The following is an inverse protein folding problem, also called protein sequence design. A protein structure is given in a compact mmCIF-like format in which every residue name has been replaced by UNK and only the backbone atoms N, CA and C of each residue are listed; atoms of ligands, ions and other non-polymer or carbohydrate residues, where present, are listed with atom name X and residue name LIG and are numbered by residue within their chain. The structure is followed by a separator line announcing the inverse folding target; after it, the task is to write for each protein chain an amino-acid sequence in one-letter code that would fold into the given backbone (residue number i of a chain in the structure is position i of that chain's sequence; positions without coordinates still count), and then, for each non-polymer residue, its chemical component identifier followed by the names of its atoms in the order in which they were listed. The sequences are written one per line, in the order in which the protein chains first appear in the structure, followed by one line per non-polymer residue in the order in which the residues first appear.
data_IF_982536085318
#
_entry.id   IF_982536085318
#
_cell.length_a   1.000
_cell.length_b   1.000
_cell.length_c   1.000
_cell.angle_alpha   90.00
_cell.angle_beta   90.00
_cell.angle_gamma   90.00
#
_symmetry.space_group_name_H-M   'P 1'
#
loop_
_entity.id
_entity.type
_entity.pdbx_description
1 polymer ?
#
# COMPACT_ATOMS: atom_id res chain seq x y z
N UNK A 1 -47.93 -30.93 16.23
CA UNK A 1 -46.83 -31.06 14.57
C UNK A 1 -45.65 -29.47 14.20
N UNK A 2 -45.88 -28.34 15.25
CA UNK A 2 -44.82 -27.52 15.21
C UNK A 2 -43.21 -27.70 15.82
N UNK A 3 -43.27 -29.02 16.63
CA UNK A 3 -41.85 -28.85 17.10
C UNK A 3 -40.74 -29.74 16.11
N UNK A 4 -41.43 -30.51 15.11
CA UNK A 4 -40.59 -30.71 14.05
C UNK A 4 -39.73 -30.09 12.88
N UNK A 5 -40.42 -28.83 12.73
CA UNK A 5 -39.92 -27.64 12.23
C UNK A 5 -38.99 -26.75 12.69
N UNK A 6 -38.18 -26.84 14.03
CA UNK A 6 -37.44 -26.12 14.72
C UNK A 6 -36.38 -26.73 14.88
N UNK A 7 -35.81 -28.24 14.67
CA UNK A 7 -34.71 -29.16 15.09
C UNK A 7 -34.32 -29.31 13.26
N UNK A 8 -35.42 -28.93 12.16
CA UNK A 8 -34.88 -29.23 10.80
C UNK A 8 -33.34 -27.33 10.60
N UNK A 9 -34.47 -26.57 11.14
CA UNK A 9 -33.80 -24.76 10.95
C UNK A 9 -32.44 -25.11 11.56
N UNK A 10 -32.23 -25.59 13.14
CA UNK A 10 -30.95 -25.54 14.20
C UNK A 10 -29.94 -26.51 13.38
N UNK A 11 -30.30 -27.60 12.79
CA UNK A 11 -29.70 -28.88 12.24
C UNK A 11 -29.22 -28.10 10.71
N UNK A 12 -29.92 -27.51 10.02
CA UNK A 12 -29.48 -26.81 8.54
C UNK A 12 -28.63 -25.81 8.71
N UNK A 13 -29.20 -24.85 10.11
CA UNK A 13 -28.19 -23.54 10.06
C UNK A 13 -26.82 -23.67 10.69
N UNK A 14 -26.47 -25.11 11.74
CA UNK A 14 -25.50 -25.46 11.80
C UNK A 14 -24.48 -26.19 11.18
N UNK A 15 -25.30 -26.75 9.72
CA UNK A 15 -24.42 -27.62 8.79
C UNK A 15 -23.93 -25.92 7.89
N UNK A 16 -25.05 -24.91 7.44
CA UNK A 16 -24.02 -23.81 6.79
C UNK A 16 -23.24 -23.29 7.54
N UNK A 17 -23.10 -23.03 9.11
CA UNK A 17 -22.27 -22.15 9.42
C UNK A 17 -21.05 -23.32 9.54
N UNK A 18 -20.89 -24.88 9.92
CA UNK A 18 -19.51 -25.60 9.45
C UNK A 18 -19.01 -25.39 8.36
N UNK A 19 -19.75 -25.30 6.96
CA UNK A 19 -19.44 -25.47 5.38
C UNK A 19 -18.73 -24.15 5.41
N UNK A 20 -19.57 -22.76 6.00
CA UNK A 20 -18.96 -21.42 5.81
C UNK A 20 -17.31 -21.53 6.55
N UNK A 21 -17.19 -21.90 7.44
CA UNK A 21 -15.92 -22.24 8.27
C UNK A 21 -14.84 -22.85 7.77
N UNK A 22 -14.83 -24.01 7.27
CA UNK A 22 -14.38 -24.58 6.35
C UNK A 22 -14.01 -24.11 4.74
N UNK A 23 -14.88 -23.04 4.33
CA UNK A 23 -14.56 -22.76 3.06
C UNK A 23 -13.83 -21.45 3.35
N UNK A 24 -13.76 -21.00 4.57
CA UNK A 24 -13.03 -19.53 4.93
C UNK A 24 -11.74 -20.32 5.08
N UNK A 25 -11.38 -21.28 5.97
CA UNK A 25 -9.97 -21.99 6.44
C UNK A 25 -9.33 -21.97 4.98
N UNK A 26 -9.93 -22.75 4.11
CA UNK A 26 -9.42 -23.27 2.68
C UNK A 26 -8.94 -22.17 1.70
N UNK A 27 -9.56 -21.34 1.74
CA UNK A 27 -9.68 -19.55 1.54
C UNK A 27 -8.18 -18.75 1.99
N UNK A 28 -8.27 -18.77 3.27
CA UNK A 28 -7.26 -18.14 3.86
C UNK A 28 -5.71 -19.19 3.74
N UNK A 29 -6.10 -20.35 3.87
CA UNK A 29 -4.93 -21.25 3.45
C UNK A 29 -4.36 -21.37 1.89
N UNK A 30 -5.35 -20.80 1.24
CA UNK A 30 -4.87 -20.74 -0.19
C UNK A 30 -3.89 -19.42 -0.80
N UNK A 31 -4.68 -18.47 0.71
CA UNK A 31 -4.09 -17.08 0.43
C UNK A 31 -2.47 -17.26 0.74
N UNK A 32 -2.73 -18.07 1.98
CA UNK A 32 -1.06 -18.00 2.66
C UNK A 32 -0.18 -18.56 1.60
N UNK A 33 -0.59 -19.65 0.99
CA UNK A 33 0.20 -20.03 0.26
C UNK A 33 0.57 -19.28 -0.88
N UNK A 34 -0.57 -18.49 -2.05
CA UNK A 34 0.20 -17.62 -2.77
C UNK A 34 1.19 -16.54 -2.19
N UNK A 35 0.52 -16.13 -0.95
CA UNK A 35 1.88 -14.92 -0.64
C UNK A 35 2.97 -15.65 -0.43
N UNK A 36 3.37 -17.00 0.50
CA UNK A 36 4.65 -17.54 0.28
C UNK A 36 5.39 -17.57 -0.64
N UNK A 37 4.80 -18.43 -1.68
CA UNK A 37 4.77 -18.56 -2.85
C UNK A 37 5.53 -16.86 -3.87
N UNK A 38 4.55 -16.70 -4.23
CA UNK A 38 5.07 -14.55 -4.44
C UNK A 38 6.14 -14.21 -3.44
N UNK A 39 6.41 -14.13 -2.40
CA UNK A 39 7.82 -14.35 -1.30
C UNK A 39 9.29 -15.27 -1.80
N UNK A 40 8.59 -16.20 -1.97
CA UNK A 40 9.98 -17.35 -1.97
C UNK A 40 10.30 -16.56 -3.90
N UNK A 41 9.30 -16.85 -4.89
CA UNK A 41 9.48 -16.01 -6.21
C UNK A 41 10.17 -14.65 -5.94
N UNK A 42 9.81 -14.06 -5.55
CA UNK A 42 10.15 -12.46 -5.38
C UNK A 42 11.89 -12.57 -4.48
N UNK A 43 12.16 -13.49 -3.43
CA UNK A 43 13.55 -13.49 -2.75
C UNK A 43 14.46 -14.04 -4.18
N UNK A 44 14.03 -15.18 -4.86
CA UNK A 44 14.82 -15.34 -5.95
C UNK A 44 15.27 -14.23 -7.32
N UNK A 45 13.96 -13.63 -7.11
CA UNK A 45 14.09 -12.61 -8.14
C UNK A 45 15.22 -11.37 -7.71
N UNK A 46 15.10 -10.94 -6.28
CA UNK A 46 16.08 -10.29 -5.84
C UNK A 46 17.54 -10.65 -5.61
N UNK A 47 17.23 -12.26 -5.20
CA UNK A 47 18.84 -12.38 -4.75
C UNK A 47 19.72 -12.56 -6.76
N UNK A 48 19.39 -12.98 -7.92
CA UNK A 48 19.43 -12.76 -8.89
C UNK A 48 19.75 -11.42 -9.43
N UNK A 49 18.61 -10.13 -9.30
CA UNK A 49 18.96 -9.19 -9.76
C UNK A 49 20.05 -8.17 -8.94
N UNK A 50 21.06 -8.76 -7.78
CA UNK A 50 21.88 -8.32 -6.78
C UNK A 50 23.26 -8.92 -7.83
N UNK A 51 23.27 -9.88 -8.39
CA UNK A 51 24.08 -10.51 -9.70
C UNK A 51 24.26 -9.51 -10.54
N UNK A 52 23.46 -9.41 -10.53
CA UNK A 52 23.39 -8.17 -12.24
C UNK A 52 23.77 -6.81 -12.18
N UNK A 53 23.58 -6.41 -10.76
CA UNK A 53 24.44 -4.98 -10.65
C UNK A 53 26.18 -5.17 -10.42
N UNK A 54 26.73 -6.44 -10.08
CA UNK A 54 28.45 -6.31 -10.62
C UNK A 54 28.40 -7.03 -9.43
N UNK A 55 29.48 -7.72 -9.57
CA UNK A 55 30.04 -8.47 -7.73
C UNK A 55 30.52 -7.21 -6.85
N UNK A 56 29.67 -7.44 -6.06
CA UNK A 56 30.16 -6.85 -4.37
C UNK A 56 31.90 -6.85 -4.55
N UNK A 57 32.45 -8.03 -4.56
CA UNK A 57 33.90 -7.65 -4.41
C UNK A 57 34.98 -6.62 -4.88
N UNK A 58 34.06 -5.88 -6.21
CA UNK A 58 34.62 -4.86 -6.67
C UNK A 58 34.62 -3.37 -6.09
N UNK A 59 33.48 -3.50 -5.26
CA UNK A 59 33.24 -2.66 -4.28
C UNK A 59 33.95 -2.65 -2.91
N UNK A 60 34.00 -3.65 -2.11
CA UNK A 60 34.33 -3.68 -0.86
C UNK A 60 36.15 -3.96 -0.88
N UNK A 61 37.17 -4.59 -2.30
CA UNK A 61 38.04 -4.29 -2.38
C UNK A 61 38.76 -2.82 -3.09
N UNK A 62 39.68 -2.80 -2.42
CA UNK A 62 40.79 -1.43 -3.50
C UNK A 62 40.80 -2.22 -5.16
N UNK A 63 40.95 -1.58 -5.47
CA UNK A 63 41.35 -1.44 -6.76
C UNK A 63 42.63 -2.10 -6.95
N UNK A 64 44.30 -1.59 -6.35
CA UNK A 64 44.95 -2.35 -6.07
C UNK A 64 45.15 -3.55 -5.75
N UNK A 65 44.04 -3.95 -5.12
CA UNK A 65 44.62 -5.48 -3.87
C UNK A 65 44.88 -6.67 -4.69
N UNK A 66 46.03 -7.04 -4.48
CA UNK A 66 46.40 -8.69 -5.14
C UNK A 66 45.24 -9.62 -5.34
N UNK A 67 45.92 -10.81 -6.14
CA UNK A 67 44.47 -11.89 -6.12
C UNK A 67 44.92 -12.64 -4.71
N UNK A 68 44.96 -12.40 -3.98
CA UNK A 68 45.16 -13.27 -2.62
C UNK A 68 44.01 -12.64 -2.11
N UNK A 69 44.56 -11.21 -1.61
CA UNK A 69 43.34 -10.47 -0.97
C UNK A 69 41.93 -10.52 -1.67
N UNK A 70 41.48 -10.78 -3.07
CA UNK A 70 40.31 -10.92 -3.78
C UNK A 70 39.84 -12.14 -3.78
N UNK A 71 40.72 -13.22 -3.76
CA UNK A 71 40.28 -14.85 -3.14
C UNK A 71 39.52 -15.20 -2.01
N UNK A 72 40.49 -14.70 -0.99
CA UNK A 72 39.84 -14.15 0.94
C UNK A 72 38.65 -13.42 1.12
N UNK A 73 38.53 -12.29 0.31
CA UNK A 73 37.52 -11.86 0.64
C UNK A 73 36.04 -12.38 -0.24
N UNK A 74 36.22 -12.84 -1.33
CA UNK A 74 35.38 -13.79 -2.22
C UNK A 74 35.14 -14.91 -1.56
N UNK A 75 35.98 -15.67 -0.94
CA UNK A 75 35.83 -16.95 -0.27
C UNK A 75 34.74 -16.80 1.37
N UNK A 76 35.07 -15.35 2.25
CA UNK A 76 34.58 -14.80 3.07
C UNK A 76 33.24 -14.66 2.72
N UNK A 77 32.80 -14.02 1.69
CA UNK A 77 31.54 -14.03 0.88
C UNK A 77 30.50 -14.84 0.99
N UNK A 78 31.35 -15.98 0.85
CA UNK A 78 30.58 -17.08 0.02
C UNK A 78 30.71 -17.02 -1.53
N UNK A 79 30.72 -16.68 -2.24
CA UNK A 79 30.83 -16.16 -3.74
C UNK A 79 31.44 -16.81 -4.44
N UNK A 80 32.31 -18.16 -3.82
CA UNK A 80 33.09 -19.08 -4.54
C UNK A 80 32.21 -20.62 -4.58
N UNK A 81 31.23 -20.15 -3.77
CA UNK A 81 30.23 -21.67 -3.89
C UNK A 81 29.06 -21.48 -5.06
N UNK A 82 28.49 -22.79 -5.40
CA UNK A 82 27.92 -22.79 -6.29
C UNK A 82 26.41 -21.79 -5.90
N UNK A 83 25.67 -21.31 -7.21
CA UNK A 83 24.79 -19.96 -6.80
C UNK A 83 23.62 -20.45 -5.96
N UNK A 84 23.04 -21.45 -5.84
CA UNK A 84 21.95 -22.25 -5.26
C UNK A 84 22.14 -22.22 -3.65
N UNK A 85 23.37 -22.61 -3.38
CA UNK A 85 24.17 -22.90 -1.97
C UNK A 85 24.14 -20.84 -1.47
N UNK A 86 24.61 -20.37 -2.64
CA UNK A 86 24.60 -18.66 -2.00
C UNK A 86 23.24 -17.99 -1.75
N UNK A 87 22.20 -18.88 -2.66
CA UNK A 87 20.84 -18.70 -2.36
C UNK A 87 20.24 -19.47 -0.63
N UNK A 88 20.54 -20.45 -0.93
CA UNK A 88 20.17 -21.09 0.72
C UNK A 88 20.86 -20.18 1.67
N UNK A 89 21.97 -19.58 1.94
CA UNK A 89 22.36 -18.59 2.53
C UNK A 89 21.63 -17.41 2.79
N UNK A 90 21.75 -17.22 1.86
CA UNK A 90 20.86 -15.63 1.90
C UNK A 90 18.99 -15.56 2.20
N UNK A 91 18.45 -16.80 1.72
CA UNK A 91 17.14 -17.19 2.49
C UNK A 91 17.68 -17.18 4.08
N UNK A 92 18.33 -17.86 4.44
CA UNK A 92 18.58 -18.74 5.90
C UNK A 92 18.75 -16.98 6.62
N UNK A 93 19.54 -16.42 6.03
CA UNK A 93 19.91 -15.66 6.73
C UNK A 93 18.74 -14.22 6.92
N UNK A 94 18.31 -13.89 5.80
CA UNK A 94 16.83 -12.84 5.42
C UNK A 94 15.76 -13.96 6.58
N UNK A 95 15.69 -15.16 6.83
CA UNK A 95 14.77 -15.18 7.72
C UNK A 95 15.17 -14.90 9.42
N UNK A 96 16.43 -14.97 9.39
CA UNK A 96 17.16 -14.77 10.71
C UNK A 96 16.94 -13.05 10.69
N UNK A 97 16.66 -12.08 9.65
CA UNK A 97 17.04 -10.92 9.84
C UNK A 97 18.06 -10.48 9.81
N UNK A 98 19.33 -11.16 9.15
CA UNK A 98 20.42 -10.32 8.63
C UNK A 98 20.51 -10.40 7.22
N UNK A 99 20.07 -9.05 6.74
CA UNK A 99 19.87 -8.38 5.75
C UNK A 99 21.17 -7.81 5.43
N UNK A 100 22.63 -8.27 5.74
CA UNK A 100 23.51 -7.48 6.17
C UNK A 100 23.79 -5.87 6.60
N UNK A 101 25.11 -5.63 6.58
CA UNK A 101 25.44 -4.07 7.00
C UNK A 101 25.35 -3.24 5.63
N UNK A 102 24.97 -1.99 6.09
CA UNK A 102 25.27 -0.82 4.57
C UNK A 102 26.65 -0.43 4.38
N UNK A 103 26.77 -0.19 3.25
CA UNK A 103 27.85 -0.34 3.04
C UNK A 103 28.74 1.43 3.41
N UNK A 104 27.73 2.33 3.09
CA UNK A 104 27.83 3.77 3.68
C UNK A 104 27.77 4.20 5.22
N UNK A 105 26.47 3.36 5.95
CA UNK A 105 26.76 3.66 7.31
C UNK A 105 27.13 2.56 8.22
N UNK A 106 28.02 1.95 7.83
CA UNK A 106 28.29 0.30 8.69
C UNK A 106 26.72 -0.13 9.76
N UNK A 107 25.50 0.29 9.48
CA UNK A 107 24.33 -0.60 10.27
C UNK A 107 23.96 -1.11 9.77
N UNK A 108 23.04 -2.08 10.15
CA UNK A 108 22.20 -3.31 9.37
C UNK A 108 21.07 -2.64 8.38
N UNK A 109 20.96 -3.46 7.50
CA UNK A 109 20.58 -3.02 6.19
C UNK A 109 18.88 -3.13 6.94
N UNK A 110 18.65 -4.27 7.66
CA UNK A 110 17.20 -3.68 7.87
C UNK A 110 16.74 -2.90 8.78
N UNK A 111 17.65 -2.33 9.79
CA UNK A 111 17.28 -1.84 11.39
C UNK A 111 17.07 0.07 10.48
N UNK A 112 18.01 0.18 9.01
CA UNK A 112 17.63 1.21 8.21
C UNK A 112 16.66 1.14 8.46
N UNK A 113 15.67 0.54 7.51
CA UNK A 113 14.65 0.18 6.74
C UNK A 113 13.61 0.46 7.44
N UNK A 114 13.88 -0.58 9.28
CA UNK A 114 12.40 -0.28 10.06
C UNK A 114 12.30 1.16 10.62
N UNK A 115 13.85 1.94 10.86
CA UNK A 115 13.75 3.16 11.30
C UNK A 115 13.17 4.23 10.36
N UNK A 116 13.14 3.86 8.75
CA UNK A 116 12.28 4.88 7.93
C UNK A 116 10.59 4.63 7.47
N UNK A 117 10.42 3.53 7.79
CA UNK A 117 9.21 2.50 7.81
C UNK A 117 8.20 3.50 8.14
N UNK A 118 7.87 3.86 9.32
CA UNK A 118 7.08 4.47 10.21
C UNK A 118 6.53 6.17 8.83
N UNK A 119 8.17 6.65 8.72
CA UNK A 119 7.58 8.04 7.70
C UNK A 119 7.06 7.69 7.02
N UNK A 120 7.01 6.25 5.89
CA UNK A 120 6.60 6.43 5.01
C UNK A 120 5.00 5.28 5.23
N UNK A 121 4.77 4.57 6.10
CA UNK A 121 3.43 4.48 6.13
C UNK A 121 2.55 5.37 6.64
N UNK A 122 2.98 6.46 7.41
CA UNK A 122 2.51 7.90 7.93
C UNK A 122 2.11 8.71 6.37
N UNK A 123 2.98 8.61 5.70
CA UNK A 123 2.66 9.94 4.65
C UNK A 123 1.73 8.82 3.72
N UNK A 124 1.74 7.58 3.73
CA UNK A 124 0.22 6.66 2.83
C UNK A 124 -0.83 6.90 3.27
N UNK A 125 -0.79 6.48 4.77
CA UNK A 125 -2.00 6.48 5.57
C UNK A 125 -2.98 8.28 5.44
N UNK A 126 -1.94 9.17 5.90
CA UNK A 126 -2.91 10.69 5.28
C UNK A 126 -2.79 11.02 3.65
N UNK A 127 -2.60 10.45 3.28
CA UNK A 127 -2.68 10.46 1.60
C UNK A 127 -4.07 9.34 1.28
N UNK A 128 -4.05 8.76 2.04
CA UNK A 128 -5.26 7.60 1.95
C UNK A 128 -6.05 8.46 2.75
N UNK A 129 -6.10 8.56 3.37
CA UNK A 129 -7.45 9.60 4.52
C UNK A 129 -7.55 10.96 3.57
N UNK A 130 -6.98 11.97 2.80
CA UNK A 130 -7.45 12.96 1.94
C UNK A 130 -7.87 12.19 0.39
N UNK A 131 -7.36 11.13 0.54
CA UNK A 131 -8.21 10.44 -1.04
C UNK A 131 -9.41 9.94 -0.61
N UNK A 132 -9.87 9.70 0.56
CA UNK A 132 -11.40 8.83 1.32
C UNK A 132 -12.04 10.01 1.43
N UNK A 133 -11.40 10.97 2.27
CA UNK A 133 -12.33 11.82 2.95
C UNK A 133 -13.00 13.65 1.49
N UNK A 134 -11.97 13.42 0.38
CA UNK A 134 -12.38 14.35 -0.63
C UNK A 134 -13.31 13.85 -1.35
N UNK A 135 -12.29 12.48 -1.75
CA UNK A 135 -12.85 11.61 -3.27
C UNK A 135 -14.25 11.01 -3.08
N UNK A 136 -14.93 10.00 -1.98
CA UNK A 136 -15.59 9.37 -1.60
C UNK A 136 -17.24 10.57 -1.76
N UNK A 137 -17.38 11.90 -1.27
CA UNK A 137 -18.30 13.08 -1.23
C UNK A 137 -17.98 13.74 -2.61
N UNK A 138 -16.83 13.34 -3.36
CA UNK A 138 -17.06 14.41 -5.00
C UNK A 138 -17.55 13.15 -5.74
N UNK A 139 -17.10 11.88 -5.73
CA UNK A 139 -17.56 11.20 -6.34
C UNK A 139 -19.29 10.82 -6.27
N UNK A 140 -19.46 10.49 -4.52
CA UNK A 140 -21.33 10.61 -4.11
C UNK A 140 -21.76 11.81 -5.30
N UNK A 141 -21.31 12.95 -4.83
CA UNK A 141 -21.86 14.27 -5.88
C UNK A 141 -22.23 13.84 -6.89
N UNK A 142 -20.85 13.58 -8.18
CA UNK A 142 -21.06 13.48 -9.12
C UNK A 142 -22.30 12.13 -9.95
N UNK A 143 -21.60 11.68 -9.09
CA UNK A 143 -23.10 10.50 -8.99
C UNK A 143 -24.40 10.92 -9.26
N UNK A 144 -24.76 11.07 -8.10
CA UNK A 144 -26.60 12.08 -7.78
C UNK A 144 -26.74 12.71 -8.84
N UNK A 145 -25.83 13.35 -8.88
CA UNK A 145 -26.03 15.03 -10.38
C UNK A 145 -25.27 15.06 -11.47
N UNK A 146 -25.37 13.61 -12.12
CA UNK A 146 -24.48 13.36 -13.15
C UNK A 146 -24.43 14.68 -14.52
N UNK A 147 -25.46 15.53 -14.79
CA UNK A 147 -25.73 16.65 -15.76
C UNK A 147 -25.10 17.70 -15.17
N UNK A 148 -24.79 17.72 -13.82
CA UNK A 148 -24.60 19.32 -13.67
C UNK A 148 -22.79 19.70 -13.61
N UNK A 149 -22.76 21.03 -13.81
CA UNK A 149 -21.58 21.39 -14.07
C UNK A 149 -20.33 21.01 -12.59
N UNK A 150 -20.94 21.39 -11.57
CA UNK A 150 -20.03 20.56 -10.75
C UNK A 150 -19.19 19.00 -10.51
N UNK A 151 -20.45 18.44 -11.34
CA UNK A 151 -20.15 17.09 -12.03
C UNK A 151 -19.23 16.98 -12.91
N UNK A 152 -19.15 17.83 -13.77
CA UNK A 152 -18.48 17.77 -15.52
C UNK A 152 -17.18 18.36 -14.61
N UNK A 153 -17.22 19.26 -13.96
CA UNK A 153 -15.97 19.82 -13.26
C UNK A 153 -14.80 18.85 -12.33
N UNK A 154 -15.77 18.08 -11.46
CA UNK A 154 -15.58 17.14 -10.79
C UNK A 154 -14.32 16.02 -11.51
N UNK A 155 -15.35 15.61 -12.81
CA UNK A 155 -14.78 14.52 -13.74
C UNK A 155 -13.46 15.03 -14.34
N UNK A 156 -13.99 16.25 -15.11
CA UNK A 156 -12.39 16.78 -15.56
C UNK A 156 -10.97 16.66 -14.48
N UNK A 157 -11.33 17.84 -13.52
CA UNK A 157 -10.46 17.26 -12.36
C UNK A 157 -9.38 15.75 -12.04
N UNK A 158 -10.73 15.16 -12.14
CA UNK A 158 -10.35 13.59 -12.03
C UNK A 158 -9.46 12.95 -12.64
N UNK A 159 -9.77 13.36 -14.09
CA UNK A 159 -8.88 13.59 -14.81
C UNK A 159 -7.51 14.08 -15.40
N UNK A 160 -7.75 15.18 -14.98
CA UNK A 160 -6.35 15.93 -14.84
C UNK A 160 -5.05 15.08 -13.94
N UNK A 161 -5.90 15.26 -12.24
CA UNK A 161 -5.32 14.86 -11.44
C UNK A 161 -4.60 13.11 -11.97
N UNK A 162 -5.23 12.47 -12.47
CA UNK A 162 -5.02 10.64 -13.20
C UNK A 162 -4.15 11.17 -13.91
N UNK A 163 -3.83 12.24 -15.15
CA UNK A 163 -3.06 12.31 -15.93
C UNK A 163 -1.41 13.02 -15.86
N UNK A 164 -1.86 14.03 -15.08
CA UNK A 164 -0.24 14.75 -14.30
C UNK A 164 0.80 13.86 -14.00
N UNK A 165 1.87 13.86 -14.47
CA UNK A 165 2.89 13.53 -13.79
C UNK A 165 3.55 13.76 -12.05
N UNK A 166 3.56 13.00 -11.25
CA UNK A 166 3.23 13.23 -9.71
C UNK A 166 4.36 13.58 -9.39
N UNK A 167 5.55 13.77 -9.90
CA UNK A 167 6.88 14.93 -9.52
C UNK A 167 6.63 16.07 -10.13
N UNK A 168 5.88 16.20 -10.91
CA UNK A 168 5.55 17.55 -11.43
C UNK A 168 4.66 18.08 -10.97
N UNK A 169 3.49 17.76 -10.14
CA UNK A 169 2.86 17.64 -9.45
C UNK A 169 3.29 18.49 -7.87
N UNK A 170 4.30 17.29 -7.09
CA UNK A 170 5.19 17.85 -6.48
C UNK A 170 6.09 19.14 -6.38
N UNK A 171 6.30 19.55 -7.84
CA UNK A 171 7.25 20.72 -8.00
C UNK A 171 6.45 21.99 -7.94
N UNK A 172 4.89 21.62 -8.40
CA UNK A 172 4.09 22.77 -8.78
C UNK A 172 3.59 23.21 -7.14
N UNK A 173 3.54 22.18 -6.17
CA UNK A 173 2.90 22.51 -5.28
C UNK A 173 4.14 22.57 -4.15
N UNK A 174 5.74 23.27 -4.21
CA UNK A 174 6.36 23.26 -3.50
C UNK A 174 6.55 24.76 -4.28
N UNK A 175 6.49 25.20 -5.65
CA UNK A 175 6.51 26.61 -6.60
C UNK A 175 5.58 27.54 -5.46
N UNK A 176 4.46 27.06 -5.71
CA UNK A 176 2.86 27.54 -5.55
C UNK A 176 2.87 28.13 -4.13
N UNK A 177 2.93 26.74 -2.92
CA UNK A 177 2.62 26.96 -1.64
C UNK A 177 4.13 27.13 -0.93
N UNK A 178 5.45 26.87 -1.31
CA UNK A 178 6.11 27.23 -0.29
C UNK A 178 6.98 28.70 -0.94
N UNK A 179 7.05 28.66 -2.13
CA UNK A 179 8.51 29.88 -3.27
C UNK A 179 7.12 30.95 -2.87
N UNK A 180 6.06 31.11 -3.78
CA UNK A 180 5.30 32.43 -4.05
C UNK A 180 4.48 32.67 -3.07
N UNK A 181 3.75 31.70 -2.48
CA UNK A 181 2.86 32.22 -1.04
C UNK A 181 3.91 32.58 0.07
N UNK A 182 4.67 31.38 0.01
CA UNK A 182 5.78 31.13 1.81
C UNK A 182 4.99 30.67 2.92
N UNK A 183 3.81 29.74 2.53
CA UNK A 183 2.55 29.11 3.68
C UNK A 183 3.02 28.22 4.19
N UNK A 184 3.70 27.12 3.35
CA UNK A 184 4.35 25.86 3.45
C UNK A 184 5.67 25.45 2.91
N UNK A 185 6.50 24.68 4.36
CA UNK A 185 8.12 24.49 4.07
C UNK A 185 7.71 23.82 2.79
N UNK A 186 9.21 23.41 2.18
CA UNK A 186 9.65 22.96 0.39
C UNK A 186 9.73 21.59 1.10
N UNK A 187 10.36 20.99 2.21
CA UNK A 187 10.70 19.42 1.96
C UNK A 187 11.24 19.50 3.91
N UNK A 188 11.22 17.95 3.86
CA UNK A 188 11.36 17.67 4.97
C UNK A 188 10.66 17.63 6.02
N UNK A 189 10.33 16.21 7.14
CA UNK A 189 9.36 16.11 8.22
C UNK A 189 8.64 16.66 9.10
N UNK A 190 9.44 18.14 8.92
CA UNK A 190 8.88 18.67 10.74
C UNK A 190 9.15 17.79 12.08
N UNK A 191 8.83 18.91 13.11
CA UNK A 191 8.34 18.09 14.13
C UNK A 191 8.06 17.04 14.81
N UNK A 192 8.47 15.83 15.27
CA UNK A 192 7.61 14.84 15.56
C UNK A 192 7.24 14.41 16.95
N UNK A 193 6.37 14.14 17.36
CA UNK A 193 5.62 13.37 18.79
C UNK A 193 6.12 11.85 18.56
N UNK A 194 6.70 11.42 19.55
CA UNK A 194 6.70 10.11 20.17
C UNK A 194 5.97 9.38 20.56
N UNK A 195 5.12 8.29 19.96
CA UNK A 195 3.89 7.46 20.64
C UNK A 195 4.21 6.43 20.49
N UNK A 196 4.64 5.24 21.38
CA UNK A 196 4.33 4.10 21.44
C UNK A 196 5.86 3.86 20.80
N UNK A 197 6.93 4.53 20.51
CA UNK A 197 7.93 4.23 20.17
C UNK A 197 8.22 4.58 18.54
N UNK A 198 6.57 4.94 18.16
CA UNK A 198 6.81 5.88 16.67
C UNK A 198 6.92 7.28 16.97
N UNK A 199 7.85 7.65 15.76
CA UNK A 199 7.98 9.38 16.19
C UNK A 199 6.39 9.87 14.86
N UNK A 200 5.79 10.38 15.38
CA UNK A 200 4.53 10.76 13.99
C UNK A 200 4.49 12.42 14.34
N UNK A 201 4.73 12.74 12.58
CA UNK A 201 4.58 14.26 12.89
C UNK A 201 3.10 14.96 12.79
N UNK A 202 2.09 14.50 11.91
CA UNK A 202 0.65 14.47 11.72
C UNK A 202 -0.10 14.93 13.01
N UNK A 203 0.69 14.84 14.75
CA UNK A 203 0.82 14.94 15.45
C UNK A 203 0.82 16.91 16.49
N UNK A 204 2.13 17.40 15.41
CA UNK A 204 2.70 18.42 15.84
C UNK A 204 1.86 19.84 14.45
N UNK A 205 1.89 20.51 15.10
CA UNK A 205 1.62 21.58 14.10
C UNK A 205 2.47 22.01 12.59
N UNK A 206 3.58 21.85 13.34
CA UNK A 206 5.03 22.30 12.29
C UNK A 206 4.84 20.59 11.40
N UNK A 207 4.87 19.42 11.87
CA UNK A 207 5.08 18.16 11.53
C UNK A 207 3.97 18.56 9.92
N UNK A 208 2.88 18.90 10.64
CA UNK A 208 1.55 18.95 9.58
C UNK A 208 1.58 19.39 8.48
N UNK A 209 2.17 20.73 8.63
CA UNK A 209 2.50 21.38 7.92
C UNK A 209 3.57 21.23 6.89
N UNK A 210 4.45 19.87 7.19
CA UNK A 210 5.84 19.66 6.18
C UNK A 210 4.90 18.63 5.54
N UNK A 211 3.52 17.71 5.97
CA UNK A 211 3.07 16.68 5.31
C UNK A 211 2.76 16.31 4.31
N UNK A 212 1.34 17.90 4.62
CA UNK A 212 0.32 18.47 3.86
C UNK A 212 0.78 18.52 2.32
N UNK A 213 1.82 18.94 2.03
CA UNK A 213 1.90 18.86 0.18
C UNK A 213 2.34 17.52 -0.01
N UNK A 214 3.39 17.00 0.56
CA UNK A 214 3.39 15.63 0.00
C UNK A 214 2.25 13.75 0.12
N UNK A 215 1.80 14.77 1.38
CA UNK A 215 0.45 13.93 1.45
C UNK A 215 -0.45 13.98 0.11
N UNK A 216 -1.11 15.47 -0.02
CA UNK A 216 -1.69 15.79 -0.96
C UNK A 216 -1.16 15.29 -2.57
N UNK A 217 0.21 15.72 -2.97
CA UNK A 217 0.91 15.00 -4.01
C UNK A 217 0.47 13.24 -4.28
N UNK A 218 0.74 12.63 -3.52
CA UNK A 218 0.28 11.54 -3.53
C UNK A 218 -1.29 10.93 -3.32
N UNK A 219 -1.91 11.50 -3.02
CA UNK A 219 -3.22 11.38 -2.36
C UNK A 219 -4.20 11.69 -4.19
N UNK A 220 -3.24 12.65 -4.76
CA UNK A 220 -3.80 13.17 -5.84
C UNK A 220 -4.52 11.64 -7.19
N UNK A 221 -3.66 10.86 -7.19
CA UNK A 221 -3.95 9.86 -7.57
C UNK A 221 -5.21 8.65 -7.72
N UNK A 222 -5.16 8.41 -6.07
CA UNK A 222 -6.13 7.99 -5.48
C UNK A 222 -7.11 8.40 -5.34
N UNK A 223 -7.54 9.77 -5.30
CA UNK A 223 -8.65 11.01 -5.16
C UNK A 223 -9.12 10.52 -6.29
N UNK A 224 -8.55 10.17 -7.67
CA UNK A 224 -8.84 10.23 -8.67
C UNK A 224 -9.78 9.29 -8.99
N UNK A 225 -9.39 8.47 -8.92
CA UNK A 225 -9.65 6.66 -9.03
C UNK A 225 -10.87 6.48 -7.97
N UNK A 226 -10.96 7.15 -6.56
CA UNK A 226 -11.50 6.59 -5.58
C UNK A 226 -13.12 8.01 -5.93
N UNK A 227 -13.18 8.99 -6.73
CA UNK A 227 -13.65 9.64 -7.13
C UNK A 227 -14.82 8.94 -8.41
N UNK A 228 -13.68 8.12 -9.52
CA UNK A 228 -14.94 7.79 -10.10
C UNK A 228 -15.16 6.43 -10.09
N UNK A 229 -14.54 5.81 -9.71
CA UNK A 229 -15.34 4.38 -8.21
C UNK A 229 -16.99 4.76 -7.99
N UNK A 230 -16.78 5.79 -6.74
CA UNK A 230 -17.67 6.31 -6.10
C UNK A 230 -18.43 6.57 -7.16
N UNK A 231 -18.98 7.32 -8.61
CA UNK A 231 -19.56 7.94 -9.39
C UNK A 231 -20.51 7.28 -9.90
N UNK A 232 -19.03 5.86 -10.28
CA UNK A 232 -19.78 4.73 -11.04
C UNK A 232 -20.48 3.72 -9.80
N UNK A 233 -20.12 3.76 -8.79
CA UNK A 233 -21.43 2.84 -7.97
C UNK A 233 -22.18 3.48 -7.71
N UNK A 234 -22.42 4.98 -7.48
CA UNK A 234 -23.09 5.64 -7.36
C UNK A 234 -24.62 5.29 -8.19
N UNK A 235 -24.35 6.01 -9.21
CA UNK A 235 -25.41 5.76 -10.46
C UNK A 235 -26.32 4.13 -11.02
N UNK A 236 -25.06 3.32 -10.47
CA UNK A 236 -25.47 1.85 -10.55
C UNK A 236 -26.19 2.35 -9.58
N UNK A 237 -26.05 2.28 -8.61
CA UNK A 237 -27.05 1.85 -7.45
C UNK A 237 -28.27 2.78 -7.13
N UNK A 238 -28.39 3.95 -7.74
CA UNK A 238 -29.51 4.75 -7.89
C UNK A 238 -30.47 4.30 -9.01
N UNK A 239 -30.28 3.33 -9.64
CA UNK A 239 -31.38 2.29 -10.59
C UNK A 239 -31.88 1.36 -9.85
N UNK A 240 -31.26 0.65 -9.18
CA UNK A 240 -31.39 -0.82 -8.55
C UNK A 240 -32.82 -0.50 -8.03
N UNK A 241 -33.75 -1.56 -7.82
CA UNK A 241 -35.29 -2.05 -7.61
C UNK A 241 -34.85 -2.08 -6.01
N UNK A 242 -34.05 -1.90 -5.30
CA UNK A 242 -34.27 -1.52 -3.74
C UNK A 242 -33.78 -0.14 -3.17
N UNK A 243 -33.84 0.84 -4.51
CA UNK A 243 -33.69 2.43 -4.26
C UNK A 243 -35.03 3.15 -4.61
N UNK A 244 -35.43 2.35 -5.74
CA UNK A 244 -36.82 2.57 -6.08
C UNK A 244 -37.88 1.90 -5.01
N UNK A 245 -38.16 0.89 -4.59
CA UNK A 245 -39.23 0.41 -3.71
C UNK A 245 -38.66 1.58 -2.43
N UNK A 246 -37.44 1.69 -1.89
CA UNK A 246 -37.26 2.76 -0.64
C UNK A 246 -37.92 3.99 -0.69
N UNK A 247 -38.20 4.56 -2.19
CA UNK A 247 -38.94 6.23 -2.45
C UNK A 247 -39.92 5.95 -3.05
N UNK A 248 -40.57 4.72 -2.74
CA UNK A 248 -42.17 4.32 -3.14
C UNK A 248 -42.60 3.91 -1.78
N UNK A 249 -41.66 3.84 -0.66
CA UNK A 249 -42.04 3.73 0.61
C UNK A 249 -42.22 5.09 1.30
N UNK A 250 -41.64 6.29 0.98
CA UNK A 250 -41.92 7.14 1.58
C UNK A 250 -40.69 8.01 2.26
N UNK A 251 -39.35 6.53 1.84
CA UNK A 251 -38.16 7.49 2.71
C UNK A 251 -37.60 8.90 2.27
N UNK A 252 -36.94 9.47 2.88
CA UNK A 252 -36.81 10.37 2.51
C UNK A 252 -35.49 11.28 1.69
N UNK A 253 -34.72 11.78 0.69
CA UNK A 253 -33.65 11.06 -0.42
C UNK A 253 -32.82 10.87 0.44
N UNK A 254 -32.23 11.97 1.33
CA UNK A 254 -31.07 11.72 2.34
C UNK A 254 -30.97 10.05 2.75
N UNK A 255 -31.98 9.48 3.12
CA UNK A 255 -31.70 8.59 3.98
C UNK A 255 -31.57 7.18 2.72
N UNK A 256 -32.20 7.60 1.86
CA UNK A 256 -32.23 7.05 0.69
C UNK A 256 -30.39 6.57 0.43
N UNK A 257 -30.05 7.80 -0.06
CA UNK A 257 -28.60 8.20 -0.49
C UNK A 257 -27.76 7.68 0.73
N UNK A 258 -27.85 7.58 2.37
CA UNK A 258 -26.89 7.53 2.87
C UNK A 258 -26.75 6.13 3.64
N UNK A 259 -28.12 5.32 3.63
CA UNK A 259 -28.11 3.78 4.17
C UNK A 259 -28.10 2.56 2.63
N UNK A 260 -29.41 3.20 1.75
CA UNK A 260 -29.36 2.48 0.80
C UNK A 260 -28.29 2.37 -0.63
N UNK A 261 -27.66 3.71 -0.79
CA UNK A 261 -26.54 3.86 -1.96
C UNK A 261 -24.87 3.46 -1.02
N UNK A 262 -24.85 4.66 0.07
CA UNK A 262 -23.87 4.57 0.02
C UNK A 262 -22.98 2.99 0.86
N UNK A 263 -23.95 2.78 1.84
CA UNK A 263 -23.83 1.31 2.64
C UNK A 263 -23.56 0.05 1.23
N UNK A 264 -24.40 0.07 0.05
CA UNK A 264 -23.95 -0.61 -0.40
C UNK A 264 -22.50 -0.21 -1.70
N UNK A 265 -22.20 1.10 -1.90
CA UNK A 265 -21.15 1.21 -2.60
C UNK A 265 -19.58 1.42 -1.64
N UNK A 266 -19.90 1.05 -0.45
CA UNK A 266 -18.72 1.48 0.55
C UNK A 266 -18.01 -0.45 0.35
N UNK A 267 -18.57 -1.11 0.08
CA UNK A 267 -17.90 -2.54 0.30
C UNK A 267 -17.15 -2.76 -1.21
N UNK A 268 -17.08 -2.04 -2.30
CA UNK A 268 -16.01 -2.52 -3.60
C UNK A 268 -15.29 -1.22 -3.08
N UNK A 269 -15.19 -0.38 -2.28
CA UNK A 269 -15.05 0.81 -2.56
C UNK A 269 -13.66 0.48 -1.51
N UNK A 270 -14.24 -0.35 -0.45
CA UNK A 270 -13.23 -0.69 0.89
C UNK A 270 -12.18 -1.49 0.43
N UNK A 271 -12.59 -2.71 -0.33
CA UNK A 271 -11.49 -3.10 -1.36
C UNK A 271 -10.43 -2.72 -2.03
N UNK A 272 -10.99 -2.05 -2.87
CA UNK A 272 -10.17 -1.35 -3.55
C UNK A 272 -9.40 -0.18 -3.09
N UNK A 273 -9.89 0.47 -1.64
CA UNK A 273 -8.88 1.33 -1.07
C UNK A 273 -7.49 0.32 -0.24
N UNK A 274 -7.86 -0.89 0.44
CA UNK A 274 -7.63 -1.48 0.91
C UNK A 274 -5.90 -1.47 -0.24
N UNK A 275 -6.32 -2.44 -1.38
CA UNK A 275 -5.30 -3.07 -2.16
C UNK A 275 -4.46 -1.71 -2.38
N UNK A 276 -4.80 -0.69 -2.96
CA UNK A 276 -4.11 0.88 -3.37
C UNK A 276 -3.41 1.04 -2.21
N UNK A 277 -3.76 1.05 -0.86
CA UNK A 277 -2.61 1.67 0.25
C UNK A 277 -1.32 0.80 0.13
N UNK A 278 -1.44 -0.41 -0.19
CA UNK A 278 -0.22 -1.47 -0.52
C UNK A 278 0.63 -0.44 -1.54
N UNK A 279 0.57 0.19 -2.59
CA UNK A 279 0.69 0.26 -4.02
C UNK A 279 0.92 2.19 -3.50
N UNK A 280 0.34 2.77 -2.82
CA UNK A 280 1.04 3.77 -2.16
C UNK A 280 1.93 4.02 -1.43
N UNK A 281 2.54 2.77 -0.64
CA UNK A 281 3.77 2.73 0.06
C UNK A 281 4.95 2.11 -1.21
N UNK A 282 4.65 1.51 -2.27
CA UNK A 282 5.48 1.31 -3.06
C UNK A 282 5.76 2.03 -3.62
N UNK A 283 4.87 2.93 -4.82
CA UNK A 283 5.06 4.44 -4.89
C UNK A 283 5.16 5.86 -4.74
N UNK A 284 5.35 5.79 -2.83
CA UNK A 284 5.68 6.84 -2.15
C UNK A 284 7.11 7.64 -3.10
N UNK A 285 7.99 6.54 -3.22
CA UNK A 285 9.39 6.93 -3.66
C UNK A 285 9.61 8.15 -4.38
N UNK A 286 8.70 8.67 -5.35
CA UNK A 286 9.19 9.92 -6.18
C UNK A 286 8.60 11.46 -5.47
N UNK A 287 7.58 10.98 -4.63
CA UNK A 287 7.04 12.07 -3.42
C UNK A 287 7.87 11.99 -2.23
N UNK A 288 8.30 11.15 -2.07
CA UNK A 288 9.28 11.30 -1.02
C UNK A 288 10.87 12.00 -0.96
N UNK A 289 11.58 11.65 -2.38
CA UNK A 289 12.47 11.95 -3.26
C UNK A 289 12.15 13.73 -3.22
N UNK A 290 11.12 13.95 -4.13
CA UNK A 290 11.25 15.43 -4.12
C UNK A 290 10.68 16.16 -2.86
N UNK A 291 10.11 15.84 -2.03
CA UNK A 291 9.87 16.77 -0.63
C UNK A 291 11.02 16.24 0.57
N UNK A 292 12.23 15.34 0.04
CA UNK A 292 13.10 15.30 1.00
C UNK A 292 12.54 14.45 2.33
N UNK A 293 11.21 14.23 2.38
CA UNK A 293 10.73 13.33 3.37
C UNK A 293 11.44 11.84 3.67
N UNK A 294 11.76 11.66 4.78
CA UNK A 294 12.75 10.88 5.43
C UNK A 294 11.90 9.55 5.29
N UNK A 295 11.76 8.46 4.23
CA UNK A 295 10.71 7.46 4.48
C UNK A 295 12.01 6.60 3.64
N UNK A 296 11.36 5.36 3.22
CA UNK A 296 12.00 4.29 2.71
C UNK A 296 12.22 4.52 1.67
N UNK A 297 11.83 5.45 0.72
CA UNK A 297 11.39 5.62 -0.77
C UNK A 297 12.79 6.72 -0.88
N UNK A 298 13.25 7.60 -0.17
CA UNK A 298 13.94 7.83 -0.46
C UNK A 298 15.35 7.49 -0.09
N UNK A 299 15.56 6.61 0.76
CA UNK A 299 16.12 5.77 1.47
C UNK A 299 16.84 4.93 0.31
N UNK A 300 15.60 4.21 -0.67
CA UNK A 300 16.25 3.61 -1.65
C UNK A 300 17.10 4.25 -2.63
N UNK A 301 16.78 5.41 -2.96
CA UNK A 301 17.47 6.17 -4.09
C UNK A 301 18.55 6.59 -3.67
N UNK A 302 18.45 6.85 -2.30
CA UNK A 302 20.26 7.13 -1.82
C UNK A 302 21.22 6.17 -1.55
N UNK A 303 20.56 4.94 -1.53
CA UNK A 303 21.07 3.70 -1.64
C UNK A 303 21.63 2.87 -2.99
N UNK A 304 21.26 3.31 -4.21
CA UNK A 304 20.97 3.08 -5.53
C UNK A 304 22.22 4.26 -5.70
N UNK A 305 22.13 5.36 -5.06
CA UNK A 305 23.26 6.34 -6.24
C UNK A 305 24.41 5.60 -5.45
N UNK A 306 24.11 5.53 -3.85
CA UNK A 306 25.54 5.46 -3.16
C UNK A 306 26.05 3.56 -3.86
N UNK A 307 25.70 3.05 -4.36
CA UNK A 307 25.73 1.28 -4.74
C UNK A 307 25.64 0.28 -3.51
N UNK A 308 24.97 0.97 -2.14
CA UNK A 308 24.16 0.47 -0.89
C UNK A 308 23.60 -1.14 -1.26
N UNK A 309 23.88 -2.08 -1.54
CA UNK A 309 23.53 -3.10 -2.30
C UNK A 309 22.41 -3.91 -0.71
N UNK A 310 23.60 -3.94 0.36
CA UNK A 310 22.36 -4.32 1.52
C UNK A 310 21.03 -3.74 1.38
N UNK A 311 21.28 -2.55 1.57
CA UNK A 311 20.14 -1.51 1.53
C UNK A 311 18.73 -1.92 1.05
N UNK A 312 20.11 -2.07 -0.33
CA UNK A 312 18.70 -2.07 -1.54
C UNK A 312 17.96 -3.22 -1.30
N UNK A 313 18.95 -4.51 -1.33
CA UNK A 313 18.13 -5.96 -1.08
C UNK A 313 17.19 -5.75 0.22
N UNK A 314 17.47 -5.28 0.79
CA UNK A 314 16.69 -5.18 2.27
C UNK A 314 15.19 -4.29 2.28
N UNK A 315 15.72 -3.39 1.28
CA UNK A 315 14.32 -2.36 1.16
C UNK A 315 13.15 -3.50 0.41
N UNK A 316 13.75 -4.08 -0.78
CA UNK A 316 12.86 -4.98 -1.74
C UNK A 316 12.47 -5.77 -1.03
N UNK A 317 12.94 -6.46 -0.38
CA UNK A 317 12.72 -7.88 0.65
C UNK A 317 11.18 -6.87 1.85
N UNK A 318 11.59 -5.82 2.48
CA UNK A 318 10.46 -5.34 3.02
C UNK A 318 9.46 -4.97 2.59
N UNK A 319 9.96 -4.36 1.39
CA UNK A 319 8.70 -3.79 0.63
C UNK A 319 7.62 -4.29 0.02
N UNK A 320 8.07 -5.56 -0.97
CA UNK A 320 7.20 -7.05 -1.32
C UNK A 320 6.37 -7.60 -0.07
N UNK A 321 6.95 -7.92 1.29
CA UNK A 321 6.45 -8.71 2.39
C UNK A 321 5.54 -7.56 2.85
N UNK A 322 5.91 -6.12 3.05
CA UNK A 322 4.65 -5.30 3.59
C UNK A 322 3.68 -5.42 2.33
N UNK A 323 4.15 -5.44 0.60
CA UNK A 323 2.90 -5.34 -0.31
C UNK A 323 1.85 -6.99 0.12
N UNK A 324 2.55 -8.12 0.37
CA UNK A 324 2.03 -9.49 0.65
C UNK A 324 0.88 -9.18 1.54
N UNK A 325 1.68 -8.94 3.06
CA UNK A 325 1.05 -8.69 4.02
C UNK A 325 -0.12 -7.82 4.20
N UNK A 326 -0.01 -6.29 3.33
CA UNK A 326 -1.09 -5.20 3.55
C UNK A 326 -2.33 -6.24 2.27
N UNK A 327 -1.85 -7.04 1.66
CA UNK A 327 -3.07 -7.53 0.40
C UNK A 327 -3.98 -8.73 1.32
N UNK A 328 -2.87 -9.88 1.61
CA UNK A 328 -3.44 -10.42 2.97
C UNK A 328 -4.68 -10.27 3.74
N UNK A 329 -4.10 -9.04 4.45
CA UNK A 329 -5.10 -8.72 5.41
C UNK A 329 -6.43 -7.91 4.90
N UNK A 330 -6.40 -7.15 3.49
CA UNK A 330 -7.60 -6.38 3.37
C UNK A 330 -8.01 -8.25 2.28
N UNK A 331 -7.81 -8.67 1.88
CA UNK A 331 -8.72 -10.15 1.41
C UNK A 331 -8.92 -10.74 2.63
N UNK A 332 -8.17 -11.28 3.67
CA UNK A 332 -9.25 -11.35 4.83
C UNK A 332 -10.13 -10.77 5.42
N UNK A 333 -9.94 -9.08 4.99
CA UNK A 333 -10.96 -8.34 5.65
C UNK A 333 -11.93 -8.22 4.52
N UNK A 334 -11.86 -8.21 3.08
CA UNK A 334 -13.24 -8.68 2.23
C UNK A 334 -13.83 -9.99 2.89
N UNK A 335 -13.26 -10.86 2.96
CA UNK A 335 -14.37 -12.14 3.30
C UNK A 335 -15.04 -12.00 4.49
N UNK A 336 -14.61 -11.40 5.45
CA UNK A 336 -15.12 -11.07 6.61
C UNK A 336 -16.45 -10.09 5.95
N UNK A 337 -16.60 -9.05 5.10
CA UNK A 337 -17.59 -7.99 4.72
C UNK A 337 -18.32 -8.34 3.49
N UNK A 338 -17.63 -9.12 2.87
CA UNK A 338 -18.71 -9.63 1.93
C UNK A 338 -18.77 -11.40 2.18
N UNK A 339 -19.72 -12.04 2.79
CA UNK A 339 -19.96 -13.38 2.35
C UNK A 339 -19.92 -14.16 1.54
N UNK A 340 -20.46 -13.19 0.58
CA UNK A 340 -21.25 -14.19 -1.41
C UNK A 340 -19.80 -14.53 -1.81
N UNK A 341 -18.52 -13.92 -1.53
CA UNK A 341 -17.13 -14.67 -2.85
C UNK A 341 -16.89 -15.53 -2.05
N UNK A 342 -16.98 -16.41 -0.68
CA UNK A 342 -16.58 -17.71 -0.33
C UNK A 342 -17.27 -18.80 -1.19
N UNK A 343 -18.84 -17.84 -1.79
CA UNK A 343 -19.62 -19.12 -2.27
C UNK A 343 -19.06 -19.47 -3.61
N UNK A 344 -18.60 -18.52 -4.25
CA UNK A 344 -18.19 -18.28 -5.99
C UNK A 344 -16.96 -19.40 -6.03
N UNK A 345 -15.73 -18.67 -5.05
CA UNK A 345 -14.60 -19.91 -5.44
C UNK A 345 -14.44 -21.20 -4.79
N UNK A 346 -15.76 -21.55 -4.31
CA UNK A 346 -15.83 -22.97 -3.56
C UNK A 346 -15.89 -23.83 -4.98
N UNK A 347 -16.68 -23.35 -6.38
CA UNK A 347 -17.54 -23.94 -6.91
C UNK A 347 -16.47 -23.46 -8.24
N UNK A 348 -15.12 -23.32 -8.34
CA UNK A 348 -13.60 -23.50 -9.35
C UNK A 348 -12.69 -23.96 -8.74
#
# INVERSE_FOLDING_TARGET
MLFRSWGAKAGHDALQSGQSRKAMLAFIFRRLAQSLLALFVMSALVFLGVYAIGNPVDILINPQADQAEIARVTASLGLDKPVWVQYWHFLTAAFSGDLGKSFASNVPALQLILQRMPATVELALVAMVIAIVIGLPLGLWAGLKPDSFAAKSIMAGSILGFSLPTFWVGLMLIMIFSVWLGVLPSTGRGATVEVLGLHLSFLTWDGLKHLLMPATNLALFKLSLLVRLTRAGTREAMVQDYVRFARAKGVPENRVVSVHVLKNILIPIVTVVGLEFGSLIAFSIITETVFAWPGMGKLIIDSINNLDRPVIVAYLLVTVSMFVFINLAVDILYSVLDPRVRLSEAKG
#
